data_IF_907360671670
#
_entry.id   IF_907360671670
#
_cell.length_a   1.000
_cell.length_b   1.000
_cell.length_c   1.000
_cell.angle_alpha   90.00
_cell.angle_beta   90.00
_cell.angle_gamma   90.00
#
_symmetry.space_group_name_H-M   'P 1'
#
loop_
_entity.id
_entity.type
_entity.pdbx_description
1 polymer ?
#
# COMPACT_ATOMS: atom_id res chain seq x y z
N UNK A 1 10.77 -1.57 3.81
CA UNK A 1 9.26 -1.47 3.42
C UNK A 1 8.41 -1.05 4.61
N UNK A 2 7.71 0.12 4.90
CA UNK A 2 6.80 0.63 6.03
C UNK A 2 5.37 -0.11 4.81
N UNK A 3 4.64 -1.32 4.98
CA UNK A 3 3.78 -1.70 4.18
C UNK A 3 2.41 -0.67 5.03
N UNK A 4 1.74 -0.04 4.17
CA UNK A 4 0.33 -0.06 4.49
C UNK A 4 0.52 0.43 5.86
N UNK A 5 1.52 2.12 5.75
CA UNK A 5 1.51 2.69 7.17
C UNK A 5 0.42 3.99 7.92
N UNK A 6 -0.39 4.23 6.54
CA UNK A 6 -1.80 5.26 6.57
C UNK A 6 -2.79 4.61 7.04
N UNK A 7 -2.83 3.23 6.20
CA UNK A 7 -3.79 2.10 7.20
C UNK A 7 -3.57 1.90 9.00
N UNK A 8 -2.71 1.49 8.96
CA UNK A 8 -2.06 1.13 10.52
C UNK A 8 -2.16 2.55 11.40
N UNK A 9 -2.17 3.72 10.40
CA UNK A 9 -1.89 4.97 11.92
C UNK A 9 -3.59 5.08 11.90
N UNK A 10 -4.03 5.42 10.70
CA UNK A 10 -5.77 5.54 10.84
C UNK A 10 -6.24 4.35 11.99
N UNK A 11 -5.66 2.99 11.85
CA UNK A 11 -6.38 2.00 13.36
C UNK A 11 -6.12 2.23 14.58
N UNK A 12 -4.45 2.99 14.52
CA UNK A 12 -4.22 3.62 15.56
C UNK A 12 -5.10 4.48 16.47
N UNK A 13 -4.97 5.49 15.41
CA UNK A 13 -5.87 6.85 15.78
C UNK A 13 -7.25 6.66 16.14
N UNK A 14 -7.70 5.38 15.53
CA UNK A 14 -9.15 5.31 15.98
C UNK A 14 -9.53 4.24 17.02
N UNK A 15 -8.57 3.73 17.28
CA UNK A 15 -8.04 2.83 18.85
C UNK A 15 -7.54 3.84 20.40
N UNK A 16 -7.40 4.75 19.62
CA UNK A 16 -6.64 6.24 20.85
C UNK A 16 -5.14 6.08 20.85
N UNK A 17 -4.55 5.69 19.94
CA UNK A 17 -3.14 5.23 20.04
C UNK A 17 -2.34 6.52 19.84
N UNK A 18 -2.71 7.59 19.90
CA UNK A 18 -2.22 8.90 18.93
C UNK A 18 -0.59 8.81 18.74
N UNK A 19 -0.06 8.63 19.56
CA UNK A 19 1.43 8.38 19.57
C UNK A 19 1.78 7.51 18.25
N UNK A 20 1.07 6.28 18.41
CA UNK A 20 1.48 5.07 17.44
C UNK A 20 0.86 5.24 15.83
N UNK A 21 -0.03 6.42 15.99
CA UNK A 21 -0.70 6.53 14.71
C UNK A 21 -0.13 8.05 14.30
N UNK A 22 0.77 8.81 15.15
CA UNK A 22 1.68 10.02 14.35
C UNK A 22 2.99 9.49 13.63
N UNK A 23 3.48 8.46 14.82
CA UNK A 23 5.05 7.54 14.49
C UNK A 23 4.96 7.23 13.16
N UNK A 24 3.54 6.01 12.78
CA UNK A 24 3.40 5.53 11.40
C UNK A 24 3.65 6.41 10.58
N UNK A 25 2.74 7.14 10.80
CA UNK A 25 1.95 8.59 9.83
C UNK A 25 3.46 9.22 9.38
N UNK A 26 4.59 9.88 10.26
CA UNK A 26 5.88 10.39 9.79
C UNK A 26 6.45 9.43 9.75
N UNK A 27 6.71 8.51 9.84
CA UNK A 27 8.01 7.54 8.95
C UNK A 27 7.67 7.13 7.72
N UNK A 28 6.18 6.99 7.31
CA UNK A 28 5.79 6.78 6.13
C UNK A 28 6.26 8.10 5.08
N UNK A 29 5.76 9.45 5.63
CA UNK A 29 6.13 10.19 4.72
C UNK A 29 7.70 10.90 4.81
N UNK A 30 8.51 10.71 5.50
CA UNK A 30 9.87 10.92 5.88
C UNK A 30 10.26 9.88 4.71
N UNK A 31 9.89 8.70 4.88
CA UNK A 31 10.34 7.34 3.60
C UNK A 31 9.93 8.52 2.41
N UNK A 32 9.21 8.45 2.21
CA UNK A 32 9.00 8.91 0.98
C UNK A 32 9.64 10.44 0.09
N UNK A 33 9.68 11.10 1.67
CA UNK A 33 10.21 12.71 1.07
C UNK A 33 11.77 12.09 0.83
N UNK A 34 12.45 11.39 1.58
CA UNK A 34 13.89 11.30 1.40
C UNK A 34 14.16 10.44 0.06
N UNK A 35 13.15 9.30 -0.51
CA UNK A 35 13.42 8.41 -1.40
C UNK A 35 13.03 9.78 -2.64
N UNK A 36 11.96 10.27 -2.46
CA UNK A 36 11.57 11.05 -3.68
C UNK A 36 12.80 11.97 -3.90
N UNK A 37 12.71 13.15 -2.44
CA UNK A 37 12.72 14.55 -2.67
C UNK A 37 15.00 14.36 -2.60
N UNK A 38 15.32 13.24 -2.03
CA UNK A 38 16.98 13.06 -1.77
C UNK A 38 17.37 12.42 -2.66
N UNK A 39 17.08 11.37 -2.84
CA UNK A 39 17.68 10.57 -3.48
C UNK A 39 17.34 10.37 -4.81
N UNK A 40 16.09 10.43 -5.64
CA UNK A 40 15.43 10.98 -6.73
C UNK A 40 15.71 11.99 -7.13
N UNK A 41 16.07 13.28 -6.46
CA UNK A 41 15.88 14.34 -6.67
C UNK A 41 14.41 15.57 -7.80
N UNK A 42 13.20 14.44 -7.14
CA UNK A 42 11.95 14.97 -7.76
C UNK A 42 11.35 16.19 -6.77
N UNK A 43 11.32 17.24 -7.52
CA UNK A 43 11.19 18.20 -6.72
C UNK A 43 9.37 18.45 -6.56
N UNK A 44 8.81 17.31 -7.66
CA UNK A 44 7.51 17.68 -7.42
C UNK A 44 6.77 17.01 -6.01
N UNK A 45 7.44 16.07 -5.35
CA UNK A 45 7.35 15.34 -4.28
C UNK A 45 7.12 16.25 -2.70
N UNK A 46 8.12 17.54 -3.41
CA UNK A 46 7.81 18.01 -2.04
C UNK A 46 6.12 19.10 -2.09
N UNK A 47 5.65 19.20 -3.38
CA UNK A 47 3.93 19.41 -3.42
C UNK A 47 3.12 18.95 -3.34
N UNK A 48 3.69 17.43 -3.90
CA UNK A 48 2.50 16.59 -3.98
C UNK A 48 2.24 15.48 -2.76
N UNK A 49 3.59 15.58 -1.42
CA UNK A 49 3.79 14.46 -0.70
C UNK A 49 2.26 13.75 0.81
N UNK A 50 1.34 15.00 0.34
CA UNK A 50 0.43 14.72 0.83
C UNK A 50 -0.48 13.71 -0.12
N UNK A 51 -0.61 13.29 -1.21
CA UNK A 51 -0.74 11.99 -1.65
C UNK A 51 -0.37 10.63 -1.41
N UNK A 52 0.80 10.98 -0.83
CA UNK A 52 1.21 9.50 -0.36
C UNK A 52 0.25 8.55 0.81
N UNK A 53 -0.42 9.34 1.56
CA UNK A 53 -1.45 8.80 2.41
C UNK A 53 -2.59 8.46 1.48
N UNK A 54 -2.74 9.06 0.68
CA UNK A 54 -3.96 8.55 -0.50
C UNK A 54 -3.44 6.75 -1.31
N UNK A 55 -2.59 7.31 -1.96
CA UNK A 55 -1.71 6.04 -2.55
C UNK A 55 -1.85 5.05 -2.11
N UNK A 56 -1.15 5.34 -0.21
CA UNK A 56 -1.25 3.62 0.42
C UNK A 56 -2.47 3.28 0.54
N UNK A 57 -3.50 4.02 1.17
CA UNK A 57 -4.93 3.97 1.14
C UNK A 57 -5.65 2.77 -0.45
N UNK A 58 -5.50 3.54 -1.57
CA UNK A 58 -5.87 3.36 -2.64
C UNK A 58 -4.88 1.51 -2.98
N UNK A 59 -3.73 1.84 -3.03
CA UNK A 59 -2.83 0.20 -2.79
C UNK A 59 -3.66 -0.37 -1.64
N UNK A 60 -3.74 -0.32 -0.42
CA UNK A 60 -4.54 -1.16 0.46
C UNK A 60 -5.94 -1.61 0.21
N UNK A 61 -6.75 -1.05 -0.75
CA UNK A 61 -8.39 -1.00 -1.35
C UNK A 61 -8.19 -2.23 -2.38
N UNK A 62 -6.94 -1.89 -3.15
CA UNK A 62 -6.32 -2.73 -4.26
C UNK A 62 -6.00 -4.04 -3.31
N UNK A 63 -5.12 -4.33 -2.64
CA UNK A 63 -5.08 -5.50 -1.58
C UNK A 63 -6.50 -6.39 -1.26
N UNK A 64 -7.42 -5.42 -0.76
CA UNK A 64 -8.14 -5.74 -0.21
C UNK A 64 -9.15 -6.68 -1.30
N UNK A 65 -9.61 -6.16 -2.71
CA UNK A 65 -9.84 -6.46 -3.53
C UNK A 65 -9.41 -8.01 -4.14
N UNK A 66 -8.03 -7.89 -4.21
CA UNK A 66 -7.22 -9.12 -4.28
C UNK A 66 -8.12 -10.13 -3.11
N UNK A 67 -8.24 -9.91 -2.35
CA UNK A 67 -8.61 -11.05 -1.31
C UNK A 67 -10.47 -11.49 -1.73
N UNK A 68 -10.87 -10.85 -2.90
CA UNK A 68 -12.21 -11.90 -3.32
C UNK A 68 -12.05 -11.78 -4.62
N UNK A 69 -11.29 -12.12 -5.43
CA UNK A 69 -11.03 -12.91 -6.77
C UNK A 69 -9.97 -13.82 -6.63
N UNK A 70 -10.34 -15.02 -7.13
CA UNK A 70 -10.08 -16.13 -7.56
C UNK A 70 -9.29 -16.08 -9.05
N UNK A 71 -9.63 -15.22 -9.90
CA UNK A 71 -8.81 -15.13 -10.87
C UNK A 71 -8.02 -14.18 -11.50
N UNK A 72 -6.74 -14.34 -11.93
CA UNK A 72 -6.15 -13.19 -12.32
C UNK A 72 -5.69 -13.87 -13.74
N UNK A 73 -5.13 -12.63 -15.07
CA UNK A 73 -4.69 -12.75 -15.73
C UNK A 73 -3.39 -12.02 -16.01
N UNK A 74 -2.45 -13.01 -16.06
CA UNK A 74 -0.79 -12.72 -16.37
C UNK A 74 -0.51 -13.06 -17.09
N UNK A 75 0.61 -11.89 -17.72
CA UNK A 75 1.56 -12.80 -18.70
C UNK A 75 1.17 -13.34 -19.97
N UNK A 76 -0.42 -13.16 -20.65
CA UNK A 76 -0.81 -13.59 -21.35
C UNK A 76 -1.55 -14.91 -20.72
N UNK A 77 -1.61 -15.63 -19.53
CA UNK A 77 -2.65 -16.69 -19.19
C UNK A 77 -3.57 -16.62 -18.01
N UNK A 78 -4.34 -16.81 -18.33
CA UNK A 78 -5.60 -16.97 -17.37
C UNK A 78 -5.09 -17.89 -15.97
N UNK A 79 -4.89 -17.75 -15.11
CA UNK A 79 -4.38 -17.83 -13.24
C UNK A 79 -5.53 -18.05 -12.90
N UNK A 80 -6.25 -19.52 -11.82
CA UNK A 80 -6.92 -19.53 -11.01
C UNK A 80 -6.77 -20.02 -9.74
N UNK A 81 -6.34 -19.51 -8.81
CA UNK A 81 -6.09 -20.16 -6.92
C UNK A 81 -7.31 -20.76 -6.61
N UNK A 82 -7.09 -22.14 -6.41
CA UNK A 82 -8.14 -23.14 -5.98
C UNK A 82 -8.10 -23.03 -4.31
N UNK A 83 -8.94 -23.69 -3.70
CA UNK A 83 -9.02 -23.78 -2.44
C UNK A 83 -7.98 -24.33 -1.40
N UNK A 84 -7.55 -25.15 -2.31
CA UNK A 84 -6.01 -25.75 -1.81
C UNK A 84 -4.75 -25.02 -1.87
N UNK A 85 -4.85 -23.85 -2.19
CA UNK A 85 -3.88 -22.79 -2.33
C UNK A 85 -3.03 -22.76 -3.62
N UNK A 86 -2.86 -23.41 -4.46
CA UNK A 86 -2.54 -23.75 -5.54
C UNK A 86 -3.28 -22.94 -6.68
N UNK A 87 -2.03 -22.35 -7.18
CA UNK A 87 -2.58 -21.32 -8.36
C UNK A 87 -2.31 -22.68 -9.72
N UNK A 88 -3.43 -22.73 -10.34
CA UNK A 88 -3.05 -23.48 -11.88
C UNK A 88 -3.43 -22.65 -12.99
N UNK A 89 -3.20 -22.69 -14.21
CA UNK A 89 -3.83 -22.24 -15.81
C UNK A 89 -5.31 -22.22 -15.59
N UNK A 90 -6.31 -21.30 -15.96
CA UNK A 90 -7.97 -21.48 -16.24
C UNK A 90 -7.86 -22.02 -17.61
N UNK A 91 -7.72 -23.72 -17.80
CA UNK A 91 -7.93 -24.27 -19.08
C UNK A 91 -9.02 -24.05 -19.91
#
# INVERSE_FOLDING_TARGET
>A
VVTQATFWALAAFLAGEWDWGTVALAARLAAGLMVGGIILKDRSVWRWFWLMPLRDLFGFAVWVGGCFGSTVYWRGRKLRLHAGGHIIEET
#
